data_IF_035437594540
#
_entry.id   IF_035437594540
#
_cell.length_a   1.000
_cell.length_b   1.000
_cell.length_c   1.000
_cell.angle_alpha   90.00
_cell.angle_beta   90.00
_cell.angle_gamma   90.00
#
_symmetry.space_group_name_H-M   'P 1'
#
loop_
_entity.id
_entity.type
_entity.pdbx_description
1 polymer ?
#
# COMPACT_ATOMS: atom_id res chain seq x y z
N UNK A 1 -8.82 -29.35 26.59
CA UNK A 1 -9.98 -29.16 25.25
C UNK A 1 -9.42 -29.00 23.80
N UNK A 2 -9.44 -29.77 22.52
CA UNK A 2 -8.85 -29.00 21.38
C UNK A 2 -8.84 -28.00 21.37
N UNK A 3 -8.17 -27.23 20.92
CA UNK A 3 -7.75 -26.18 20.14
C UNK A 3 -8.21 -25.90 18.72
N UNK A 4 -8.96 -24.80 18.79
CA UNK A 4 -9.24 -24.11 17.05
C UNK A 4 -8.47 -25.29 15.79
N UNK A 5 -7.49 -24.57 16.05
CA UNK A 5 -5.85 -25.87 14.82
C UNK A 5 -6.27 -26.87 14.96
N UNK A 6 -6.25 -27.81 15.76
CA UNK A 6 -6.76 -28.94 15.78
C UNK A 6 -7.73 -29.51 15.39
N UNK A 7 -8.80 -28.94 14.97
CA UNK A 7 -10.23 -29.35 14.47
C UNK A 7 -9.61 -28.97 12.85
N UNK A 8 -9.20 -27.91 12.24
CA UNK A 8 -8.46 -27.45 11.24
C UNK A 8 -7.33 -28.31 10.54
N UNK A 9 -6.68 -29.15 11.36
CA UNK A 9 -5.13 -30.16 11.27
C UNK A 9 -4.68 -30.23 9.77
N UNK A 10 -5.93 -31.27 9.57
CA UNK A 10 -6.38 -32.37 9.07
C UNK A 10 -6.80 -31.26 7.60
N UNK A 11 -7.48 -30.87 7.35
CA UNK A 11 -7.48 -29.56 6.34
C UNK A 11 -6.26 -28.90 5.67
N UNK A 12 -5.44 -29.03 6.30
CA UNK A 12 -4.26 -27.92 6.13
C UNK A 12 -3.18 -28.98 5.85
N UNK A 13 -3.17 -30.30 6.21
CA UNK A 13 -2.31 -31.39 5.54
C UNK A 13 -2.72 -32.12 4.24
N UNK A 14 -4.03 -31.83 4.31
CA UNK A 14 -4.76 -31.97 2.67
C UNK A 14 -4.18 -30.72 2.24
N UNK A 15 -4.01 -29.40 2.54
CA UNK A 15 -3.54 -28.87 1.38
C UNK A 15 -2.40 -28.70 1.04
N UNK A 16 -1.51 -28.72 1.92
CA UNK A 16 0.06 -28.95 2.06
C UNK A 16 0.19 -30.37 0.85
N UNK A 17 -0.31 -31.81 1.35
CA UNK A 17 -0.16 -33.05 0.34
C UNK A 17 -0.55 -32.45 -1.11
N UNK A 18 -1.51 -31.67 -1.46
CA UNK A 18 -2.13 -31.60 -2.58
C UNK A 18 -1.15 -30.23 -3.06
N UNK A 19 -0.44 -29.37 -2.12
CA UNK A 19 0.25 -28.26 -3.08
C UNK A 19 1.74 -29.04 -3.35
N UNK A 20 2.29 -30.17 -2.85
CA UNK A 20 3.60 -30.99 -2.93
C UNK A 20 3.06 -31.89 -4.38
N UNK A 21 1.59 -32.15 -4.32
CA UNK A 21 1.72 -33.13 -5.34
C UNK A 21 1.67 -32.65 -6.23
N UNK A 22 1.47 -31.04 -6.61
CA UNK A 22 1.11 -30.37 -8.20
C UNK A 22 2.48 -30.00 -8.23
N UNK A 23 2.86 -29.55 -7.09
CA UNK A 23 4.43 -29.10 -7.54
C UNK A 23 5.55 -29.84 -8.12
N UNK A 24 5.20 -31.38 -7.35
CA UNK A 24 5.92 -32.57 -8.25
C UNK A 24 6.04 -33.10 -9.79
N UNK A 25 4.66 -32.24 -10.22
CA UNK A 25 3.65 -32.85 -10.95
C UNK A 25 3.40 -34.49 -11.27
N UNK A 26 3.55 -34.97 -9.90
CA UNK A 26 3.10 -36.95 -10.00
C UNK A 26 1.62 -36.53 -9.33
N UNK A 27 0.94 -37.60 -9.97
CA UNK A 27 -0.47 -38.35 -9.33
C UNK A 27 -1.35 -36.92 -8.62
N UNK A 28 -1.23 -35.96 -8.91
CA UNK A 28 -2.26 -35.42 -8.61
C UNK A 28 -3.64 -35.32 -8.74
N UNK A 29 -4.61 -35.97 -7.46
CA UNK A 29 -6.23 -35.80 -7.79
C UNK A 29 -6.64 -35.11 -9.05
N UNK A 30 -7.95 -35.77 -9.69
CA UNK A 30 -8.46 -34.84 -10.32
C UNK A 30 -8.99 -33.37 -9.47
N UNK A 31 -8.92 -32.20 -10.25
CA UNK A 31 -9.23 -31.31 -9.78
C UNK A 31 -10.28 -31.29 -9.01
N UNK A 32 -11.87 -31.71 -9.52
CA UNK A 32 -13.03 -32.25 -9.05
C UNK A 32 -13.23 -32.78 -7.82
N UNK A 33 -12.10 -34.26 -7.33
CA UNK A 33 -11.82 -34.93 -6.73
C UNK A 33 -11.73 -33.63 -5.34
N UNK A 34 -10.40 -33.42 -5.60
CA UNK A 34 -9.47 -32.14 -4.96
C UNK A 34 -10.54 -31.39 -4.21
N UNK A 35 -11.36 -30.61 -5.07
CA UNK A 35 -12.36 -29.72 -4.30
C UNK A 35 -13.41 -30.50 -3.43
N UNK A 36 -13.59 -31.80 -3.82
CA UNK A 36 -14.75 -32.48 -3.44
C UNK A 36 -14.23 -32.71 -2.22
N UNK A 37 -12.92 -33.69 -1.90
CA UNK A 37 -12.33 -34.05 -1.04
C UNK A 37 -12.03 -32.83 0.40
N UNK A 38 -11.94 -31.39 -0.31
CA UNK A 38 -11.61 -30.37 0.36
C UNK A 38 -12.81 -29.69 0.90
N UNK A 39 -14.00 -29.92 0.70
CA UNK A 39 -15.62 -29.47 0.91
C UNK A 39 -15.17 -29.99 2.02
N UNK A 40 -15.22 -32.16 1.99
CA UNK A 40 -15.61 -32.82 2.89
C UNK A 40 -14.98 -33.06 4.13
N UNK A 41 -13.54 -32.59 3.98
CA UNK A 41 -12.68 -32.14 4.90
C UNK A 41 -12.79 -31.00 5.89
N UNK A 42 -13.18 -29.68 5.13
CA UNK A 42 -13.80 -28.89 5.61
C UNK A 42 -15.64 -28.62 6.48
N UNK A 43 -16.18 -29.65 6.11
CA UNK A 43 -17.40 -29.65 7.07
C UNK A 43 -16.73 -30.73 8.52
N UNK A 44 -15.85 -31.86 8.04
CA UNK A 44 -15.64 -31.94 9.43
C UNK A 44 -14.63 -31.88 10.31
N UNK A 45 -13.92 -30.21 9.60
CA UNK A 45 -13.29 -29.56 10.23
C UNK A 45 -14.86 -28.60 11.30
N UNK A 46 -15.53 -27.67 10.92
CA UNK A 46 -16.41 -26.87 11.22
C UNK A 46 -17.39 -28.21 12.22
N UNK A 47 -17.78 -29.75 11.99
CA UNK A 47 -18.44 -29.99 13.00
C UNK A 47 -17.85 -30.21 14.13
N UNK A 48 -16.47 -30.49 14.42
CA UNK A 48 -15.11 -30.75 15.16
C UNK A 48 -14.87 -29.58 15.86
N UNK A 49 -14.90 -28.47 15.61
CA UNK A 49 -14.81 -26.73 16.13
C UNK A 49 -16.08 -26.50 16.94
N UNK A 50 -17.06 -27.20 16.71
CA UNK A 50 -17.81 -26.82 16.96
C UNK A 50 -18.92 -27.67 18.20
N UNK A 51 -18.56 -28.67 18.26
CA UNK A 51 -18.38 -30.00 19.51
C UNK A 51 -17.41 -29.18 20.33
N UNK A 52 -16.44 -28.96 20.15
CA UNK A 52 -14.84 -28.44 20.87
C UNK A 52 -15.55 -26.96 21.76
N UNK A 53 -16.79 -26.24 20.75
CA UNK A 53 -17.76 -25.34 21.81
C UNK A 53 -17.01 -23.97 21.42
N UNK A 54 -16.07 -23.90 19.87
CA UNK A 54 -15.80 -22.73 19.34
C UNK A 54 -17.07 -22.36 19.08
N UNK A 55 -17.43 -20.49 18.74
CA UNK A 55 -18.60 -19.77 18.37
C UNK A 55 -18.25 -19.72 16.84
N UNK A 56 -19.91 -19.91 16.47
CA UNK A 56 -20.21 -19.63 14.77
C UNK A 56 -19.28 -18.52 14.42
N UNK A 57 -18.89 -17.60 14.82
CA UNK A 57 -18.40 -16.30 14.16
C UNK A 57 -16.59 -17.02 13.77
N UNK A 58 -15.99 -17.46 14.37
CA UNK A 58 -14.97 -17.92 15.03
C UNK A 58 -14.75 -19.07 14.00
N UNK A 59 -15.64 -20.04 14.23
CA UNK A 59 -15.92 -21.24 13.01
C UNK A 59 -15.92 -20.75 11.20
N UNK A 60 -16.66 -19.69 11.16
CA UNK A 60 -17.11 -18.97 9.79
C UNK A 60 -15.50 -18.42 9.70
N UNK A 61 -15.00 -17.61 10.39
CA UNK A 61 -13.72 -16.81 10.11
C UNK A 61 -12.62 -17.59 9.86
N UNK A 62 -12.40 -18.68 9.92
CA UNK A 62 -11.16 -19.85 10.51
C UNK A 62 -12.08 -20.49 9.16
N UNK A 63 -12.96 -20.77 8.49
CA UNK A 63 -13.39 -21.50 7.34
C UNK A 63 -12.84 -20.78 6.04
N UNK A 64 -13.28 -19.19 6.55
CA UNK A 64 -13.14 -18.23 5.07
C UNK A 64 -11.25 -18.60 5.08
N UNK A 65 -10.61 -18.41 6.19
CA UNK A 65 -9.21 -18.31 5.65
C UNK A 65 -8.87 -19.40 5.22
N UNK A 66 -8.75 -20.53 5.79
CA UNK A 66 -8.48 -21.66 4.80
C UNK A 66 -9.28 -22.17 3.64
N UNK A 67 -10.43 -21.61 3.34
CA UNK A 67 -10.53 -21.75 1.93
C UNK A 67 -10.05 -20.89 1.09
N UNK A 68 -9.31 -19.61 1.41
CA UNK A 68 -8.62 -18.74 0.84
C UNK A 68 -7.59 -19.15 0.49
N UNK A 69 -6.66 -19.68 0.94
CA UNK A 69 -5.43 -20.31 1.36
C UNK A 69 -5.55 -21.48 -0.12
N UNK A 70 -6.39 -22.69 0.52
CA UNK A 70 -6.87 -23.96 -0.47
C UNK A 70 -7.07 -23.49 -2.32
N UNK A 71 -8.14 -22.58 -1.86
CA UNK A 71 -8.36 -22.09 -3.11
C UNK A 71 -6.92 -21.35 -4.07
N UNK A 72 -6.03 -20.76 -3.43
CA UNK A 72 -4.69 -20.83 -4.18
C UNK A 72 -4.11 -21.68 -4.48
N UNK A 73 -3.78 -22.54 -3.45
CA UNK A 73 -3.23 -24.10 -3.87
C UNK A 73 -4.00 -24.60 -5.37
N UNK A 74 -5.23 -24.43 -5.19
CA UNK A 74 -6.26 -25.21 -6.28
C UNK A 74 -5.73 -24.37 -7.49
N UNK A 75 -5.86 -22.94 -7.38
CA UNK A 75 -4.99 -22.73 -8.43
C UNK A 75 -3.94 -22.56 -9.68
N UNK A 76 -2.98 -23.34 -8.88
CA UNK A 76 -1.91 -23.94 -9.51
C UNK A 76 -1.98 -25.37 -10.01
N UNK A 77 -3.38 -26.07 -9.73
CA UNK A 77 -3.66 -27.29 -10.79
C UNK A 77 -3.39 -27.44 -12.08
N UNK A 78 -2.77 -27.86 -12.70
CA UNK A 78 -2.65 -27.82 -14.58
C UNK A 78 -3.95 -28.06 -14.88
N UNK A 79 -4.97 -28.23 -14.51
CA UNK A 79 -6.34 -28.92 -15.08
C UNK A 79 -7.27 -27.66 -14.28
N UNK A 80 -6.48 -26.59 -13.74
CA UNK A 80 -7.46 -25.26 -13.28
C UNK A 80 -7.98 -24.30 -14.99
N UNK A 81 -9.13 -23.84 -14.64
CA UNK A 81 -9.15 -23.19 -16.25
C UNK A 81 -9.70 -22.28 -15.94
N UNK A 82 -10.17 -20.45 -16.24
CA UNK A 82 -10.73 -19.81 -15.89
C UNK A 82 -12.33 -19.96 -15.32
N UNK A 83 -12.65 -20.98 -16.42
CA UNK A 83 -14.21 -21.31 -16.12
C UNK A 83 -14.27 -22.52 -14.61
N UNK A 84 -13.72 -23.31 -14.22
CA UNK A 84 -13.48 -23.61 -12.55
C UNK A 84 -14.28 -22.69 -11.63
N UNK A 85 -15.23 -22.72 -10.96
CA UNK A 85 -15.86 -22.09 -9.45
C UNK A 85 -14.72 -22.34 -8.29
N UNK A 86 -14.02 -21.63 -8.20
CA UNK A 86 -13.45 -21.46 -6.76
C UNK A 86 -14.40 -21.87 -5.36
N UNK A 87 -13.86 -22.61 -4.22
CA UNK A 87 -14.31 -22.39 -2.73
C UNK A 87 -15.24 -21.45 -2.68
N UNK A 88 -14.30 -20.43 -2.09
CA UNK A 88 -14.55 -18.58 -1.78
C UNK A 88 -15.99 -18.44 -2.54
N UNK A 89 -16.39 -19.17 -4.08
CA UNK A 89 -17.77 -18.60 -4.58
C UNK A 89 -18.77 -19.44 -4.17
N UNK A 90 -18.59 -20.97 -4.22
CA UNK A 90 -19.40 -21.90 -3.68
C UNK A 90 -19.94 -21.30 -2.36
N UNK A 91 -19.11 -21.03 -1.39
CA UNK A 91 -19.28 -21.41 0.03
C UNK A 91 -19.60 -19.87 0.64
N UNK A 92 -18.69 -18.43 0.41
CA UNK A 92 -18.97 -17.14 0.76
C UNK A 92 -19.59 -15.98 -0.04
N UNK A 93 -20.14 -16.86 -1.60
CA UNK A 93 -20.14 -15.56 -2.51
C UNK A 93 -19.16 -15.20 -2.57
N UNK A 94 -17.60 -15.01 -2.24
CA UNK A 94 -16.88 -13.83 -2.61
C UNK A 94 -15.84 -14.34 -3.91
N UNK A 95 -15.72 -13.42 -4.65
CA UNK A 95 -14.65 -13.41 -5.88
C UNK A 95 -13.29 -12.79 -5.48
N UNK A 96 -13.02 -12.26 -4.10
CA UNK A 96 -11.82 -10.96 -4.12
C UNK A 96 -11.37 -11.76 -2.30
N UNK A 97 -11.40 -13.08 -1.92
CA UNK A 97 -10.82 -13.85 -0.98
C UNK A 97 -9.05 -13.20 -0.91
N UNK A 98 -8.36 -12.95 -1.93
CA UNK A 98 -7.10 -13.00 -1.64
C UNK A 98 -7.11 -11.53 -1.11
N UNK A 99 -7.89 -10.83 -0.59
CA UNK A 99 -7.96 -9.63 -0.25
C UNK A 99 -8.19 -9.31 1.06
N UNK A 100 -9.65 -10.10 0.58
CA UNK A 100 -10.75 -10.05 2.38
C UNK A 100 -9.90 -10.54 3.53
N UNK A 101 -9.20 -11.82 3.06
CA UNK A 101 -8.37 -12.26 3.67
C UNK A 101 -7.37 -11.25 4.79
N UNK A 102 -7.32 -10.17 4.23
CA UNK A 102 -6.15 -9.60 4.85
C UNK A 102 -6.89 -8.75 5.84
N UNK A 103 -7.80 -7.93 5.38
CA UNK A 103 -8.55 -7.52 6.06
C UNK A 103 -9.66 -7.98 7.76
N UNK A 104 -9.83 -9.69 7.06
CA UNK A 104 -10.61 -9.97 8.36
C UNK A 104 -8.88 -10.27 9.68
N UNK A 105 -8.45 -10.53 8.96
CA UNK A 105 -6.96 -10.57 9.35
C UNK A 105 -6.23 -9.51 10.79
N UNK A 106 -6.77 -7.94 10.21
CA UNK A 106 -6.33 -6.71 10.99
C UNK A 106 -7.60 -6.86 11.95
N UNK A 107 -9.12 -7.19 11.32
CA UNK A 107 -9.93 -6.62 12.25
C UNK A 107 -10.18 -7.81 13.62
N UNK A 108 -9.49 -8.70 13.91
CA UNK A 108 -9.02 -9.94 14.59
C UNK A 108 -8.52 -8.79 15.79
N UNK A 109 -9.41 -9.25 17.14
CA UNK A 109 -9.35 -8.73 18.29
C UNK A 109 -8.49 -9.24 18.86
N UNK A 110 -7.28 -8.85 20.30
CA UNK A 110 -6.66 -9.59 20.93
C UNK A 110 -6.68 -10.78 21.95
N UNK A 111 -8.18 -11.30 21.76
CA UNK A 111 -8.74 -12.15 22.45
C UNK A 111 -9.09 -13.39 21.41
N UNK A 112 -8.77 -13.06 19.88
CA UNK A 112 -9.09 -13.77 18.91
C UNK A 112 -8.01 -14.92 18.26
N UNK A 113 -7.15 -15.36 19.54
CA UNK A 113 -6.36 -15.59 19.76
C UNK A 113 -6.04 -17.03 18.74
N UNK A 114 -7.09 -17.93 18.86
CA UNK A 114 -7.23 -19.70 18.00
C UNK A 114 -7.24 -19.13 16.85
N UNK A 115 -8.40 -18.17 16.31
CA UNK A 115 -8.99 -18.03 14.81
C UNK A 115 -7.54 -17.20 14.26
N UNK A 116 -6.73 -16.19 15.39
CA UNK A 116 -5.57 -15.47 14.85
C UNK A 116 -4.76 -17.12 14.02
N UNK A 117 -4.66 -17.71 14.43
CA UNK A 117 -3.81 -19.01 14.86
C UNK A 117 -3.61 -19.69 13.08
N UNK A 118 -4.90 -19.73 12.95
CA UNK A 118 -5.54 -20.56 11.28
C UNK A 118 -5.04 -19.65 10.06
N UNK A 119 -5.27 -17.87 10.73
CA UNK A 119 -4.77 -17.41 9.86
C UNK A 119 -3.61 -16.99 9.51
N UNK A 120 -2.38 -17.04 10.66
CA UNK A 120 -0.90 -17.30 10.62
C UNK A 120 -0.62 -18.88 10.22
N UNK A 121 -1.23 -20.23 10.13
CA UNK A 121 -1.15 -20.89 9.51
C UNK A 121 -1.22 -20.98 7.90
N UNK A 122 -2.13 -20.36 7.43
CA UNK A 122 -2.11 -20.06 6.15
C UNK A 122 -0.78 -19.35 5.70
N UNK A 123 -0.63 -18.04 6.18
CA UNK A 123 0.85 -17.65 5.53
C UNK A 123 1.46 -18.02 5.67
N UNK A 124 2.53 -18.79 6.78
CA UNK A 124 3.41 -19.55 6.92
C UNK A 124 3.42 -20.87 5.49
N UNK A 125 2.14 -21.21 5.83
CA UNK A 125 1.83 -22.42 4.20
C UNK A 125 1.92 -21.60 2.84
N UNK A 126 2.27 -20.75 2.79
CA UNK A 126 2.71 -20.30 1.70
C UNK A 126 1.61 -19.32 1.06
N UNK A 127 0.21 -19.15 1.87
CA UNK A 127 -0.73 -18.01 1.07
C UNK A 127 -0.23 -16.86 0.58
N UNK A 128 -0.37 -16.32 -0.10
CA UNK A 128 -0.11 -14.88 -0.92
C UNK A 128 -1.01 -13.83 -0.98
N UNK A 129 -2.28 -14.33 -1.58
CA UNK A 129 -3.26 -13.36 -1.23
C UNK A 129 -2.78 -11.79 -2.55
N UNK A 130 -2.83 -11.03 -2.12
CA UNK A 130 -2.94 -9.79 -2.55
C UNK A 130 -1.39 -9.18 -2.20
N UNK A 131 -0.68 -9.82 -2.00
CA UNK A 131 0.85 -9.81 -2.10
C UNK A 131 1.52 -10.92 -2.53
N UNK A 132 0.90 -11.56 -3.79
CA UNK A 132 1.47 -12.69 -4.73
C UNK A 132 2.78 -12.00 -5.67
N UNK A 133 3.19 -10.66 -5.90
CA UNK A 133 4.45 -10.36 -6.19
C UNK A 133 5.26 -10.30 -4.75
N UNK A 134 5.77 -11.22 -3.91
CA UNK A 134 6.52 -11.10 -2.84
C UNK A 134 7.11 -12.53 -3.04
N UNK A 135 8.37 -12.36 -2.53
CA UNK A 135 9.25 -13.75 -2.62
C UNK A 135 10.23 -13.52 -1.35
N UNK A 136 9.66 -14.82 -0.84
CA UNK A 136 9.87 -14.68 0.66
C UNK A 136 9.71 -13.65 2.21
N UNK A 137 10.04 -13.74 2.84
CA UNK A 137 9.88 -12.94 4.53
C UNK A 137 10.44 -11.80 4.06
N UNK A 138 10.93 -11.53 3.34
CA UNK A 138 11.43 -9.92 3.90
C UNK A 138 10.39 -8.36 3.29
N UNK A 139 9.28 -9.28 2.65
CA UNK A 139 8.15 -7.71 2.53
C UNK A 139 7.37 -7.81 3.86
N UNK A 140 6.41 -7.40 3.31
CA UNK A 140 5.02 -6.95 4.31
C UNK A 140 4.15 -8.48 4.71
N UNK A 141 4.48 -9.63 3.78
CA UNK A 141 3.94 -10.67 4.16
C UNK A 141 4.96 -11.43 5.72
N UNK A 142 6.15 -10.76 5.83
CA UNK A 142 7.07 -11.39 6.53
C UNK A 142 6.69 -10.57 7.78
N UNK A 143 6.41 -9.42 7.71
CA UNK A 143 6.43 -8.41 8.71
C UNK A 143 4.58 -8.63 9.31
N UNK A 144 3.79 -9.61 8.41
CA UNK A 144 2.81 -10.04 9.12
C UNK A 144 2.78 -11.19 9.46
N UNK A 145 3.70 -12.58 8.73
CA UNK A 145 3.89 -13.53 10.01
C UNK A 145 4.51 -13.19 11.40
N UNK A 146 5.32 -11.97 11.61
CA UNK A 146 6.30 -11.98 12.81
C UNK A 146 5.20 -11.16 13.66
N UNK A 147 4.37 -10.07 13.21
CA UNK A 147 3.21 -9.55 14.04
C UNK A 147 2.22 -10.43 14.66
N UNK A 148 1.37 -11.25 13.59
CA UNK A 148 0.43 -12.15 14.29
C UNK A 148 1.08 -13.48 14.74
N UNK A 149 2.54 -13.54 14.47
CA UNK A 149 2.96 -14.74 15.58
C UNK A 149 3.34 -14.43 16.84
N UNK A 150 3.55 -13.13 17.16
CA UNK A 150 3.60 -13.33 18.33
C UNK A 150 2.67 -13.03 19.19
N UNK A 151 1.54 -12.85 18.68
CA UNK A 151 0.17 -12.47 19.46
C UNK A 151 -0.52 -13.55 19.54
N UNK A 152 -0.13 -15.38 18.82
CA UNK A 152 -0.55 -16.72 19.04
C UNK A 152 -1.00 -17.06 20.00
N UNK A 153 -1.34 -17.94 20.55
CA UNK A 153 -1.51 -18.16 21.79
C UNK A 153 -0.49 -19.39 22.32
N UNK A 154 0.33 -20.04 21.39
CA UNK A 154 1.31 -20.83 21.28
C UNK A 154 2.41 -19.53 20.23
N UNK A 155 3.45 -19.01 21.05
CA UNK A 155 4.06 -17.75 20.23
C UNK A 155 5.48 -19.21 19.36
N UNK A 156 5.37 -18.94 18.02
CA UNK A 156 6.30 -19.53 17.49
C UNK A 156 8.28 -19.35 17.93
N UNK A 157 8.60 -19.92 18.09
CA UNK A 157 10.46 -19.73 18.24
C UNK A 157 11.06 -18.68 17.33
N UNK A 158 11.36 -17.47 18.19
CA UNK A 158 12.49 -16.77 16.87
C UNK A 158 13.53 -17.60 16.55
N UNK A 159 13.83 -17.97 15.43
CA UNK A 159 14.81 -18.94 14.85
C UNK A 159 16.65 -17.95 15.18
N UNK A 160 16.70 -16.80 14.87
CA UNK A 160 17.47 -15.57 14.79
C UNK A 160 18.12 -15.82 16.61
N UNK A 161 17.41 -15.82 17.78
CA UNK A 161 17.80 -16.32 18.72
C UNK A 161 17.28 -17.35 19.51
N UNK A 162 17.30 -18.51 19.13
CA UNK A 162 16.85 -19.90 19.22
C UNK A 162 18.15 -20.15 20.30
N UNK A 163 19.39 -19.64 20.05
CA UNK A 163 20.86 -20.13 20.61
C UNK A 163 20.62 -19.94 22.06
N UNK A 164 20.02 -18.38 22.22
CA UNK A 164 19.54 -17.53 23.68
C UNK A 164 18.75 -18.16 24.36
N UNK A 165 17.34 -18.97 23.63
CA UNK A 165 16.18 -19.73 24.09
C UNK A 165 16.34 -21.05 25.06
N UNK A 166 16.39 -21.07 26.20
CA UNK A 166 16.29 -22.23 26.90
C UNK A 166 15.21 -23.11 26.52
N UNK A 167 15.47 -24.25 25.14
CA UNK A 167 14.43 -24.86 24.63
C UNK A 167 14.89 -26.27 25.41
N UNK A 168 15.48 -26.56 26.40
CA UNK A 168 15.34 -27.80 27.03
C UNK A 168 15.71 -27.70 28.43
N UNK A 169 14.86 -28.19 29.63
CA UNK A 169 15.49 -28.08 30.92
C UNK A 169 16.60 -28.41 31.57
N UNK A 170 17.54 -29.23 30.70
CA UNK A 170 19.04 -29.50 30.93
C UNK A 170 19.95 -29.55 30.02
N UNK A 171 20.82 -27.81 29.54
CA UNK A 171 21.91 -28.01 30.07
C UNK A 171 22.11 -26.45 31.02
N UNK A 172 21.61 -25.45 30.88
CA UNK A 172 21.35 -24.52 30.97
C UNK A 172 21.97 -23.92 32.37
N UNK A 173 21.67 -24.81 33.37
CA UNK A 173 22.82 -24.87 34.78
C UNK A 173 24.12 -24.78 34.63
N UNK A 174 24.79 -25.18 33.76
CA UNK A 174 26.22 -25.71 33.70
C UNK A 174 26.67 -24.09 32.30
N UNK A 175 27.89 -23.46 33.08
CA UNK A 175 28.20 -22.34 31.59
C UNK A 175 28.73 -23.07 30.38
N UNK A 176 27.79 -22.23 29.49
CA UNK A 176 28.48 -22.62 28.29
C UNK A 176 30.09 -22.82 28.15
N UNK A 177 30.75 -23.66 27.44
CA UNK A 177 32.00 -24.09 27.13
C UNK A 177 32.58 -23.18 26.11
N UNK A 178 33.33 -22.41 26.70
CA UNK A 178 34.09 -21.35 25.40
C UNK A 178 34.42 -22.00 24.39
N UNK A 179 33.42 -21.10 23.78
CA UNK A 179 33.05 -21.47 21.99
C UNK A 179 34.83 -21.49 20.96
N UNK A 180 34.33 -22.17 19.74
CA UNK A 180 35.45 -21.41 19.13
C UNK A 180 35.83 -19.93 18.98
N UNK A 181 36.70 -19.67 19.78
CA UNK A 181 37.24 -18.26 19.37
C UNK A 181 37.76 -18.20 17.75
N UNK A 182 36.44 -17.24 17.45
CA UNK A 182 36.86 -16.88 15.72
C UNK A 182 37.65 -15.66 16.12
N UNK A 183 38.45 -15.57 15.26
CA UNK A 183 39.80 -14.42 14.99
C UNK A 183 39.11 -13.01 15.30
N UNK A 184 38.64 -12.31 16.49
CA UNK A 184 37.69 -11.08 16.39
C UNK A 184 38.75 -10.24 16.17
N UNK A 185 40.36 -10.68 16.12
CA UNK A 185 41.26 -9.26 16.38
C UNK A 185 41.60 -8.33 15.16
N UNK A 186 41.07 -9.15 13.73
CA UNK A 186 40.63 -7.86 12.66
C UNK A 186 39.38 -7.39 12.66
N UNK A 187 38.37 -7.89 12.67
CA UNK A 187 37.14 -6.99 13.13
C UNK A 187 37.32 -6.26 13.62
N UNK A 188 37.74 -5.97 15.30
CA UNK A 188 37.98 -5.21 16.16
C UNK A 188 38.88 -3.93 15.83
N UNK A 189 39.83 -4.52 15.09
CA UNK A 189 40.75 -3.39 14.49
C UNK A 189 40.21 -2.37 13.76
N UNK A 190 39.51 -2.81 12.59
CA UNK A 190 38.46 -2.25 11.37
C UNK A 190 37.34 -1.10 12.29
N UNK A 191 36.49 -2.05 13.42
CA UNK A 191 35.49 -1.24 13.69
C UNK A 191 36.11 -0.09 14.65
N UNK A 192 37.34 -0.11 15.07
CA UNK A 192 37.96 0.80 16.03
C UNK A 192 38.47 1.86 15.17
N UNK A 193 39.27 1.56 13.65
CA UNK A 193 39.68 2.42 12.58
C UNK A 193 38.52 3.19 12.21
N UNK A 194 37.31 2.66 11.76
CA UNK A 194 36.22 3.03 11.53
C UNK A 194 35.11 4.23 12.16
N UNK A 195 35.55 3.85 13.48
CA UNK A 195 35.12 4.29 14.75
C UNK A 195 35.56 6.10 14.84
N UNK A 196 37.36 5.83 15.08
CA UNK A 196 38.22 6.81 14.58
C UNK A 196 37.61 8.03 13.52
N UNK A 197 37.69 7.04 12.15
CA UNK A 197 37.18 8.00 10.92
C UNK A 197 36.06 8.71 11.22
N UNK A 198 34.93 7.69 11.56
CA UNK A 198 33.11 8.61 11.96
C UNK A 198 33.75 9.35 13.49
N UNK A 199 34.58 9.95 13.76
CA UNK A 199 34.63 10.88 14.43
C UNK A 199 35.49 12.21 14.03
N UNK A 200 36.82 11.75 13.31
CA UNK A 200 37.40 12.83 13.08
C UNK A 200 37.10 13.38 11.83
N UNK A 201 36.44 13.14 10.95
CA UNK A 201 35.80 13.06 9.78
C UNK A 201 34.88 14.50 10.06
N UNK A 202 33.72 14.48 11.16
CA UNK A 202 32.64 15.16 11.66
C UNK A 202 33.59 16.49 12.16
N UNK A 203 35.08 16.10 13.07
CA UNK A 203 35.93 16.97 13.91
C UNK A 203 36.52 17.98 12.89
N UNK A 204 37.27 17.66 11.39
CA UNK A 204 37.39 17.92 10.87
C UNK A 204 36.61 18.87 9.93
N UNK A 205 35.57 18.62 9.49
CA UNK A 205 34.55 19.26 9.37
C UNK A 205 33.99 20.38 9.60
N UNK A 206 34.07 20.35 11.38
CA UNK A 206 33.57 21.32 11.68
C UNK A 206 34.66 22.35 12.21
N UNK A 207 35.76 22.01 12.12
CA UNK A 207 36.71 22.99 12.42
C UNK A 207 36.96 23.63 10.61
N UNK A 208 36.66 23.28 9.78
CA UNK A 208 36.34 23.85 8.25
C UNK A 208 35.65 25.04 8.42
N UNK A 209 34.05 24.04 8.80
CA UNK A 209 32.97 25.43 8.70
C UNK A 209 33.27 26.59 9.94
N UNK A 210 34.13 25.86 11.26
CA UNK A 210 33.89 27.16 11.93
C UNK A 210 35.18 28.38 11.29
N UNK A 211 36.09 27.77 10.64
CA UNK A 211 37.26 28.82 10.10
C UNK A 211 36.88 29.45 8.70
N UNK A 212 36.15 28.74 7.94
CA UNK A 212 35.41 28.74 6.36
C UNK A 212 34.41 29.53 6.11
N UNK A 213 33.39 29.63 7.01
CA UNK A 213 31.41 29.87 7.40
C UNK A 213 31.24 31.07 6.85
N UNK A 214 31.36 31.31 5.16
CA UNK A 214 30.56 32.08 5.04
C UNK A 214 29.41 32.22 5.74
N UNK A 215 29.18 34.02 6.45
CA UNK A 215 27.95 34.13 6.89
C UNK A 215 27.08 33.82 5.78
N UNK A 216 25.89 32.60 5.96
CA UNK A 216 24.91 32.90 5.08
C UNK A 216 23.48 33.69 5.58
N UNK A 217 23.20 34.90 4.94
CA UNK A 217 21.74 35.73 5.76
C UNK A 217 21.25 35.04 6.57
N UNK A 218 20.74 35.93 7.27
CA UNK A 218 19.30 35.44 8.25
C UNK A 218 17.98 35.12 7.07
N UNK A 219 17.87 33.96 7.98
CA UNK A 219 16.48 33.78 6.54
C UNK A 219 15.33 34.65 7.19
N UNK A 220 14.70 35.19 5.94
CA UNK A 220 13.72 35.88 6.15
C UNK A 220 12.07 35.75 6.86
N UNK A 221 11.63 36.56 7.38
CA UNK A 221 10.16 35.99 7.85
C UNK A 221 9.46 34.83 6.72
N UNK A 222 9.51 35.23 5.50
CA UNK A 222 8.93 34.19 4.86
C UNK A 222 9.70 32.77 4.61
N UNK A 223 10.99 33.20 4.75
CA UNK A 223 11.44 31.77 4.87
C UNK A 223 11.34 30.88 5.82
N UNK A 224 11.82 31.52 6.95
CA UNK A 224 11.13 30.47 8.67
C UNK A 224 9.88 30.40 8.24
N UNK A 225 8.64 30.72 8.19
CA UNK A 225 7.30 30.74 7.63
C UNK A 225 7.71 29.44 6.76
N UNK A 226 7.82 29.65 5.75
CA UNK A 226 8.22 27.78 4.93
C UNK A 226 8.75 26.94 5.65
N UNK A 227 9.79 27.06 6.04
CA UNK A 227 10.53 26.11 6.82
C UNK A 227 9.32 25.56 7.78
N UNK A 228 9.19 26.35 8.31
CA UNK A 228 8.23 25.51 9.56
C UNK A 228 7.07 24.97 8.92
N UNK A 229 6.42 25.55 7.96
CA UNK A 229 5.53 24.46 7.27
C UNK A 229 5.76 23.62 6.54
N UNK A 230 6.96 22.94 6.37
CA UNK A 230 7.56 21.94 5.63
C UNK A 230 7.18 20.83 6.86
N UNK A 231 7.22 21.00 7.79
CA UNK A 231 6.96 20.07 9.06
C UNK A 231 5.33 19.39 8.90
N UNK A 232 4.76 19.82 7.89
CA UNK A 232 3.20 19.00 8.18
C UNK A 232 3.76 18.08 6.88
N UNK A 233 3.44 16.34 7.02
CA UNK A 233 3.03 15.64 5.99
C UNK A 233 2.19 15.50 5.31
N UNK A 234 2.35 15.23 3.52
CA UNK A 234 1.43 15.72 2.48
C UNK A 234 -0.08 17.24 2.88
N UNK A 235 1.20 18.01 3.21
CA UNK A 235 0.67 19.55 3.32
C UNK A 235 1.30 20.21 1.79
N UNK A 236 0.42 20.70 1.36
CA UNK A 236 1.10 22.10 0.37
C UNK A 236 0.66 23.17 0.96
N UNK A 237 1.29 24.14 0.96
CA UNK A 237 1.53 25.49 1.98
C UNK A 237 2.56 26.47 1.20
N UNK A 238 1.14 27.52 0.65
CA UNK A 238 2.06 28.61 0.16
C UNK A 238 1.69 29.68 1.24
N UNK A 239 2.69 30.86 1.87
CA UNK A 239 2.34 31.75 2.38
C UNK A 239 3.48 33.30 1.12
N UNK A 240 2.40 33.82 1.41
CA UNK A 240 3.01 35.31 1.15
C UNK A 240 2.89 36.30 1.89
N UNK A 241 3.70 36.94 2.50
CA UNK A 241 4.41 37.78 3.77
C UNK A 241 4.25 39.06 3.54
N UNK A 242 3.20 40.31 3.01
CA UNK A 242 3.59 41.71 2.72
C UNK A 242 4.54 42.93 3.77
N UNK A 243 4.69 43.42 3.27
CA UNK A 243 5.89 44.97 3.76
C UNK A 243 5.67 44.95 5.49
N UNK A 244 4.26 45.22 5.92
CA UNK A 244 3.56 45.68 7.07
C UNK A 244 3.34 43.78 7.87
N UNK A 245 4.25 43.14 6.99
CA UNK A 245 4.16 41.68 8.48
C UNK A 245 2.91 40.61 8.40
N UNK A 246 1.99 41.43 7.12
CA UNK A 246 1.08 40.33 7.06
C UNK A 246 1.18 39.30 6.52
N UNK A 247 0.70 38.10 6.87
CA UNK A 247 0.79 36.64 6.34
C UNK A 247 -0.79 36.01 5.40
N UNK A 248 -0.27 35.55 4.34
CA UNK A 248 -1.14 35.44 3.51
C UNK A 248 -1.00 33.89 3.47
N UNK A 249 -1.42 32.71 4.13
CA UNK A 249 -1.40 31.50 4.32
C UNK A 249 -2.45 30.63 3.16
N UNK A 250 -2.20 29.82 2.26
CA UNK A 250 -2.93 29.05 1.46
C UNK A 250 -2.60 27.89 0.80
N UNK A 251 -3.59 26.51 1.01
CA UNK A 251 -3.14 25.53 0.11
C UNK A 251 -4.04 24.54 0.96
N UNK A 252 -3.38 23.41 1.01
CA UNK A 252 -4.47 22.24 2.06
C UNK A 252 -3.51 21.70 3.25
N UNK A 253 -4.13 20.52 3.89
CA UNK A 253 -3.48 20.08 4.55
C UNK A 253 -4.29 18.56 4.91
N UNK A 254 -3.85 17.25 5.10
CA UNK A 254 -4.83 15.89 5.38
C UNK A 254 -5.83 15.82 6.36
N UNK A 255 -5.64 16.85 7.60
CA UNK A 255 -6.52 16.57 8.76
C UNK A 255 -6.95 17.83 8.81
N UNK A 256 -8.04 18.15 9.60
CA UNK A 256 -9.04 19.33 9.95
C UNK A 256 -8.04 19.84 11.62
N UNK A 257 -7.33 19.25 12.25
CA UNK A 257 -6.26 19.25 13.40
C UNK A 257 -5.41 20.03 12.97
N UNK A 258 -4.77 19.22 11.76
CA UNK A 258 -3.75 20.17 10.95
C UNK A 258 -3.68 21.65 10.53
N UNK A 259 -5.14 21.46 10.07
CA UNK A 259 -5.91 23.00 9.79
C UNK A 259 -5.58 24.24 10.64
N UNK A 260 -5.81 23.80 12.37
CA UNK A 260 -6.05 24.28 13.80
C UNK A 260 -4.74 24.77 14.11
N UNK A 261 -3.56 23.94 14.29
CA UNK A 261 -2.36 23.68 14.03
C UNK A 261 -1.77 24.84 12.87
N UNK A 262 -1.26 24.68 11.62
CA UNK A 262 -0.93 25.77 11.02
C UNK A 262 -1.65 27.08 11.34
N UNK A 263 -2.79 27.56 11.85
CA UNK A 263 -3.13 29.05 12.18
C UNK A 263 -2.46 29.10 13.57
N UNK A 264 -2.33 28.32 14.51
CA UNK A 264 -1.58 28.51 15.83
C UNK A 264 -0.29 29.05 15.37
N UNK A 265 0.71 28.20 14.66
CA UNK A 265 1.85 27.85 14.56
C UNK A 265 2.82 29.14 14.00
N UNK A 266 1.42 29.35 13.17
CA UNK A 266 1.60 30.92 12.15
C UNK A 266 1.49 32.18 12.98
N UNK A 267 0.33 32.00 13.75
CA UNK A 267 -0.37 33.27 14.73
C UNK A 267 0.92 33.66 15.71
N UNK A 268 1.46 32.34 15.76
CA UNK A 268 2.69 32.15 17.28
C UNK A 268 4.14 33.05 16.90
N UNK A 269 4.46 32.82 15.57
CA UNK A 269 5.40 33.33 14.70
C UNK A 269 5.76 35.12 15.07
N UNK A 270 6.96 35.16 15.86
CA UNK A 270 7.84 36.45 16.10
C UNK A 270 7.59 37.19 14.55
N UNK A 271 7.53 38.73 14.27
CA UNK A 271 7.55 39.41 13.40
C UNK A 271 5.96 39.27 12.50
N UNK A 272 4.98 38.45 12.82
CA UNK A 272 3.77 38.41 12.24
C UNK A 272 2.95 39.70 12.77
N UNK A 273 1.89 40.24 12.01
CA UNK A 273 0.78 41.32 12.41
C UNK A 273 -0.64 40.38 12.55
N UNK A 274 -1.61 40.77 10.88
CA UNK A 274 -2.41 40.28 10.86
C UNK A 274 -1.82 38.76 10.31
N UNK A 275 -2.73 37.93 10.58
CA UNK A 275 -2.96 36.32 9.31
C UNK A 275 -4.22 36.04 8.88
N UNK A 276 -3.99 35.69 7.05
CA UNK A 276 -5.08 35.59 6.69
C UNK A 276 -5.04 34.20 5.94
N UNK A 277 -5.81 32.74 6.25
CA UNK A 277 -5.65 31.74 5.69
C UNK A 277 -6.70 31.39 4.94
N UNK A 278 -6.07 30.47 3.83
CA UNK A 278 -7.29 30.16 2.84
C UNK A 278 -6.52 28.27 2.64
N UNK A 279 -6.93 27.69 3.51
CA UNK A 279 -7.07 26.18 4.25
C UNK A 279 -8.08 25.39 3.64
N UNK A 280 -7.83 24.60 2.60
CA UNK A 280 -8.75 23.24 2.16
C UNK A 280 -8.09 21.65 2.76
N UNK A 281 -8.94 21.21 3.00
CA UNK A 281 -9.06 19.81 3.46
C UNK A 281 -8.21 18.78 1.95
N UNK A 282 -7.58 18.36 2.44
CA UNK A 282 -7.15 17.02 1.69
C UNK A 282 -6.18 15.79 1.87
N UNK A 283 -7.51 14.78 2.44
CA UNK A 283 -6.58 13.59 3.04
C UNK A 283 -5.71 12.62 2.27
N UNK A 284 -4.68 12.14 2.29
CA UNK A 284 -4.36 10.91 2.22
C UNK A 284 -5.37 9.66 1.21
N UNK A 285 -5.07 9.18 0.18
CA UNK A 285 -4.00 9.77 -0.88
C UNK A 285 -3.95 10.80 -1.53
N UNK A 286 -4.70 11.54 -1.84
CA UNK A 286 -4.86 13.03 -2.49
C UNK A 286 -3.98 13.70 -2.81
N UNK A 287 -3.60 14.33 -1.20
CA UNK A 287 -2.29 15.16 -1.00
C UNK A 287 -1.09 15.16 -1.94
N UNK A 288 -0.97 13.63 -1.39
CA UNK A 288 0.39 12.68 -1.88
C UNK A 288 0.52 12.86 -3.77
N UNK A 289 -0.53 12.42 -4.23
CA UNK A 289 -0.26 12.78 -5.87
C UNK A 289 -0.59 13.80 -6.28
N UNK A 290 -1.46 15.19 -5.86
CA UNK A 290 -0.65 16.48 -6.31
C UNK A 290 0.29 16.89 -5.71
N UNK A 291 0.73 16.33 -4.28
CA UNK A 291 2.40 16.65 -4.63
C UNK A 291 3.53 15.50 -5.48
N UNK A 292 3.24 14.98 -6.23
CA UNK A 292 3.97 14.31 -6.92
C UNK A 292 3.54 14.87 -8.08
N UNK A 293 2.13 15.20 -8.54
CA UNK A 293 2.07 15.67 -10.17
C UNK A 293 2.53 17.02 -10.62
N UNK A 294 2.30 17.78 -9.10
CA UNK A 294 1.99 19.36 -9.36
C UNK A 294 3.15 20.29 -10.37
N UNK A 295 4.50 19.81 -10.27
CA UNK A 295 5.53 19.76 -11.18
C UNK A 295 5.21 19.86 -12.29
N UNK A 296 5.00 18.49 -13.26
CA UNK A 296 4.14 18.29 -14.23
C UNK A 296 3.25 19.49 -14.72
N UNK A 297 1.98 19.61 -13.91
CA UNK A 297 0.77 20.35 -14.40
C UNK A 297 1.53 21.47 -14.22
N UNK A 298 2.34 22.53 -13.61
CA UNK A 298 2.37 23.77 -13.41
C UNK A 298 3.31 23.86 -15.47
N UNK A 299 4.27 22.76 -15.49
CA UNK A 299 4.85 22.09 -16.92
C UNK A 299 4.08 22.55 -18.01
N UNK A 300 2.90 21.71 -17.56
CA UNK A 300 1.78 21.80 -18.84
C UNK A 300 0.88 23.04 -19.17
N UNK A 301 0.47 23.47 -17.60
CA UNK A 301 0.69 25.03 -18.03
C UNK A 301 1.11 25.74 -18.25
N UNK A 302 2.49 26.43 -18.05
CA UNK A 302 3.61 27.06 -18.27
C UNK A 302 3.70 27.26 -19.70
N UNK A 303 4.19 26.11 -20.26
CA UNK A 303 3.87 25.76 -21.67
C UNK A 303 3.18 25.33 -22.87
N UNK A 304 1.96 25.67 -21.99
CA UNK A 304 0.75 25.14 -22.47
C UNK A 304 0.60 24.09 -23.79
N UNK A 305 0.90 22.57 -22.64
CA UNK A 305 1.08 22.06 -23.70
C UNK A 305 -0.28 21.33 -24.30
N UNK A 306 -1.51 21.43 -23.09
CA UNK A 306 -2.89 21.65 -23.74
C UNK A 306 -3.23 19.92 -23.34
N UNK A 307 -2.85 19.18 -22.15
CA UNK A 307 -2.98 18.23 -21.55
C UNK A 307 -4.25 18.62 -20.45
N UNK A 308 -5.44 17.96 -21.05
CA UNK A 308 -6.81 18.49 -19.97
C UNK A 308 -7.71 17.52 -19.78
N UNK A 309 -7.97 17.15 -18.27
CA UNK A 309 -8.91 16.75 -17.92
C UNK A 309 -10.18 16.56 -17.56
N UNK A 310 -11.80 16.35 -17.79
CA UNK A 310 -12.65 16.70 -17.37
C UNK A 310 -13.54 15.74 -17.31
N UNK A 311 -14.37 15.49 -15.99
CA UNK A 311 -15.37 14.94 -15.25
C UNK A 311 -16.63 15.38 -16.70
N UNK A 312 -17.23 14.76 -17.24
CA UNK A 312 -18.63 15.16 -18.01
C UNK A 312 -20.08 14.73 -17.22
N UNK A 313 -19.75 13.78 -15.95
CA UNK A 313 -20.90 13.64 -15.63
C UNK A 313 -20.57 14.58 -14.06
N UNK A 314 -20.13 15.06 -13.54
CA UNK A 314 -20.14 16.06 -12.43
C UNK A 314 -20.63 17.37 -13.07
N UNK A 315 -21.65 17.49 -12.50
CA UNK A 315 -22.52 18.81 -11.83
C UNK A 315 -22.08 19.62 -10.88
N UNK A 316 -21.62 20.84 -10.72
CA UNK A 316 -20.83 21.38 -9.44
C UNK A 316 -19.77 20.81 -9.41
N UNK A 317 -18.72 19.81 -9.91
CA UNK A 317 -17.54 18.99 -9.36
C UNK A 317 -18.13 18.05 -8.14
N UNK A 318 -19.37 18.18 -8.24
CA UNK A 318 -20.01 16.97 -7.57
C UNK A 318 -20.91 15.74 -8.35
N UNK A 319 -20.49 14.07 -7.52
CA UNK A 319 -21.89 12.75 -8.55
C UNK A 319 -21.92 12.52 -7.66
N UNK A 320 -23.18 11.87 -7.82
CA UNK A 320 -24.73 11.05 -6.71
C UNK A 320 -24.04 9.54 -7.42
N UNK A 321 -24.17 8.76 -6.00
CA UNK A 321 -24.32 7.36 -5.99
C UNK A 321 -25.11 6.74 -6.87
N UNK A 322 -24.29 5.97 -7.56
CA UNK A 322 -24.71 5.20 -9.04
C UNK A 322 -24.94 5.75 -9.99
N UNK A 323 -24.22 6.75 -10.10
CA UNK A 323 -24.08 7.49 -11.21
C UNK A 323 -22.64 7.05 -11.49
N UNK A 324 -22.17 6.67 -13.19
CA UNK A 324 -21.20 6.65 -13.50
C UNK A 324 -19.82 8.14 -13.78
N UNK A 325 -18.66 7.94 -13.63
CA UNK A 325 -17.93 8.72 -13.38
C UNK A 325 -17.33 8.92 -15.03
N UNK A 326 -18.11 9.93 -16.32
CA UNK A 326 -17.41 9.80 -17.37
C UNK A 326 -16.34 10.78 -17.13
N UNK A 327 -15.06 10.24 -17.86
CA UNK A 327 -14.11 11.57 -18.33
C UNK A 327 -13.62 12.10 -19.41
N UNK A 328 -13.52 13.22 -19.81
CA UNK A 328 -12.80 13.23 -21.20
C UNK A 328 -11.42 13.70 -20.52
N UNK A 329 -10.21 13.43 -21.60
CA UNK A 329 -9.07 13.89 -21.75
C UNK A 329 -8.85 14.23 -23.14
N UNK A 330 -8.27 15.53 -23.42
CA UNK A 330 -8.13 15.99 -24.43
C UNK A 330 -6.11 15.88 -24.60
N UNK A 331 -5.31 14.70 -25.03
CA UNK A 331 -4.12 14.94 -25.14
C UNK A 331 -3.38 16.10 -25.32
N UNK A 332 -1.73 15.92 -24.82
CA UNK A 332 -1.23 17.47 -25.06
C UNK A 332 -0.67 17.55 -26.59
N UNK A 333 -0.41 18.75 -26.64
CA UNK A 333 0.50 19.13 -28.16
C UNK A 333 1.03 18.39 -28.75
N UNK A 334 1.48 17.30 -28.22
CA UNK A 334 2.22 16.13 -28.45
C UNK A 334 1.75 14.87 -28.72
N UNK A 335 2.48 13.80 -29.79
CA UNK A 335 2.43 12.24 -29.57
C UNK A 335 2.92 11.69 -28.40
N UNK A 336 2.21 10.90 -27.48
CA UNK A 336 2.66 10.67 -26.43
C UNK A 336 1.33 9.21 -25.92
N UNK A 337 2.01 8.74 -24.78
CA UNK A 337 1.13 7.60 -23.73
C UNK A 337 0.46 8.54 -22.64
N UNK A 338 -0.69 8.48 -23.03
CA UNK A 338 -1.83 8.94 -21.50
C UNK A 338 -1.77 7.41 -20.80
N UNK A 339 -1.67 7.72 -19.32
CA UNK A 339 -2.62 7.37 -18.59
C UNK A 339 -3.69 8.00 -17.56
N UNK A 340 -4.77 7.55 -17.15
CA UNK A 340 -5.26 8.19 -16.34
C UNK A 340 -5.82 7.24 -15.62
N UNK A 341 -5.64 7.81 -14.08
CA UNK A 341 -6.02 6.83 -12.88
C UNK A 341 -7.57 7.61 -12.14
N UNK A 342 -8.24 6.75 -11.33
CA UNK A 342 -9.30 7.60 -10.38
C UNK A 342 -8.98 6.77 -8.81
N UNK A 343 -8.68 7.71 -8.13
CA UNK A 343 -8.61 7.91 -6.39
C UNK A 343 -9.76 7.93 -6.11
N UNK A 344 -9.90 6.84 -5.41
CA UNK A 344 -11.36 6.47 -4.50
C UNK A 344 -10.89 7.58 -2.89
N UNK A 345 -12.04 7.84 -2.24
CA UNK A 345 -12.05 8.23 -1.55
C UNK A 345 -11.98 7.49 -0.25
N UNK A 346 -11.98 6.03 0.08
CA UNK A 346 -11.02 5.09 0.76
C UNK A 346 -9.62 4.75 0.84
N UNK A 347 -8.95 5.36 -0.51
CA UNK A 347 -7.56 5.76 -1.02
C UNK A 347 -7.07 4.36 -1.30
N UNK A 348 -8.13 4.04 -2.81
CA UNK A 348 -7.58 3.15 -3.42
C UNK A 348 -7.08 3.83 -4.97
N UNK A 349 -6.75 3.14 -6.09
CA UNK A 349 -6.86 3.74 -7.31
C UNK A 349 -7.14 2.48 -8.31
N UNK A 350 -7.82 3.42 -9.20
CA UNK A 350 -8.40 2.42 -10.30
C UNK A 350 -7.82 3.20 -11.86
N UNK A 351 -7.35 1.83 -12.66
CA UNK A 351 -6.67 2.83 -13.58
C UNK A 351 -7.41 2.75 -14.66
N UNK A 352 -8.18 3.53 -15.66
CA UNK A 352 -8.95 3.36 -16.32
C UNK A 352 -8.80 3.74 -18.02
N UNK A 353 -7.57 2.36 -17.91
CA UNK A 353 -6.81 1.96 -18.67
C UNK A 353 -6.24 0.76 -18.90
N UNK A 354 -7.23 -0.36 -19.28
CA UNK A 354 -7.10 -1.52 -19.55
C UNK A 354 -7.07 -2.71 -20.37
N UNK A 355 -8.05 -1.87 -21.52
CA UNK A 355 -8.55 -2.46 -22.41
C UNK A 355 -7.84 -2.30 -24.11
N UNK A 356 -7.20 -1.19 -24.23
CA UNK A 356 -6.57 -0.27 -25.37
C UNK A 356 -5.19 -0.50 -25.69
N UNK A 357 -4.37 -1.12 -24.76
CA UNK A 357 -3.15 -1.14 -25.16
C UNK A 357 -1.74 -0.09 -25.31
N UNK A 358 -0.47 -0.12 -25.31
CA UNK A 358 0.29 1.11 -25.02
C UNK A 358 0.46 1.38 -26.17
N UNK A 359 -0.89 2.52 -27.18
CA UNK A 359 -0.53 2.97 -28.14
C UNK A 359 -0.35 4.79 -27.65
N UNK A 360 0.31 4.84 -28.23
CA UNK A 360 0.67 6.62 -28.16
C UNK A 360 -1.08 7.02 -28.89
N UNK A 361 -1.04 8.59 -28.46
CA UNK A 361 -2.12 9.13 -28.79
C UNK A 361 -1.31 10.17 -29.43
N UNK A 362 -2.57 10.95 -30.83
CA UNK A 362 -2.36 11.89 -31.87
C UNK A 362 -2.39 13.18 -30.47
N UNK A 363 -2.06 14.51 -31.07
CA UNK A 363 -1.54 15.78 -30.45
C UNK A 363 -3.44 16.20 -30.60
N UNK A 364 -3.55 16.74 -29.28
CA UNK A 364 -4.90 16.87 -28.90
C UNK A 364 -5.97 16.26 -29.44
N UNK A 365 -5.80 14.81 -29.85
CA UNK A 365 -6.57 13.53 -29.73
C UNK A 365 -7.66 13.47 -28.14
N UNK A 366 -9.08 13.52 -28.53
CA UNK A 366 -9.91 13.62 -27.30
C UNK A 366 -10.33 12.11 -27.09
N UNK A 367 -10.38 11.59 -25.77
CA UNK A 367 -10.58 10.20 -25.02
C UNK A 367 -11.68 10.13 -24.02
N UNK A 368 -12.80 9.72 -24.68
CA UNK A 368 -13.82 9.42 -23.54
C UNK A 368 -13.40 8.32 -22.81
N UNK A 369 -13.34 8.18 -21.41
CA UNK A 369 -13.59 7.21 -20.04
C UNK A 369 -14.25 6.90 -19.42
N UNK A 370 -14.71 5.57 -18.84
CA UNK A 370 -15.94 5.14 -18.28
C UNK A 370 -17.44 4.92 -18.79
N UNK A 371 -17.53 4.98 -19.94
CA UNK A 371 -18.87 4.52 -20.54
C UNK A 371 -18.89 3.27 -20.55
N UNK A 372 -17.98 2.29 -20.56
CA UNK A 372 -18.19 0.78 -20.22
C UNK A 372 -17.75 0.18 -19.33
N UNK A 373 -18.09 0.36 -18.18
CA UNK A 373 -17.31 -0.34 -16.75
C UNK A 373 -18.74 -0.80 -16.14
N UNK A 374 -17.47 -1.48 -15.44
CA UNK A 374 -18.72 -2.47 -14.83
C UNK A 374 -19.09 -2.03 -13.38
N UNK A 375 -20.26 -2.77 -12.97
CA UNK A 375 -21.51 -2.09 -11.92
C UNK A 375 -20.55 -1.95 -10.84
N UNK A 376 -19.62 -2.76 -10.49
CA UNK A 376 -18.48 -2.40 -9.57
C UNK A 376 -17.61 -0.70 -9.61
N UNK A 377 -17.86 -0.30 -10.69
CA UNK A 377 -17.20 1.14 -10.76
C UNK A 377 -18.30 2.25 -10.84
N UNK A 378 -19.69 2.40 -10.39
CA UNK A 378 -20.27 3.06 -9.79
C UNK A 378 -20.09 3.79 -8.81
N UNK A 379 -20.35 5.05 -8.60
CA UNK A 379 -20.15 5.72 -7.57
C UNK A 379 -20.73 5.24 -6.13
N UNK A 380 -20.33 4.97 -5.17
CA UNK A 380 -20.32 3.80 -4.08
C UNK A 380 -20.16 4.69 -2.53
N UNK A 381 -20.24 4.06 -1.75
CA UNK A 381 -19.71 4.29 -0.41
C UNK A 381 -18.36 3.93 -0.20
N UNK A 382 -17.42 4.79 0.57
CA UNK A 382 -17.47 5.80 1.15
C UNK A 382 -17.76 6.77 0.38
N UNK A 383 -18.58 7.41 0.47
CA UNK A 383 -18.49 9.03 0.16
C UNK A 383 -17.46 10.02 -0.10
N UNK A 384 -17.10 10.67 -0.58
CA UNK A 384 -16.05 12.00 -0.48
C UNK A 384 -15.29 12.76 -1.39
N UNK A 385 -14.30 13.42 -0.86
CA UNK A 385 -13.21 13.89 -1.94
C UNK A 385 -12.89 12.64 -2.83
N UNK A 386 -12.62 12.63 -4.33
CA UNK A 386 -12.14 11.79 -5.15
C UNK A 386 -11.30 12.34 -6.46
N UNK A 387 -10.27 12.30 -6.79
CA UNK A 387 -9.38 12.51 -7.73
C UNK A 387 -9.32 11.71 -9.37
N UNK A 388 -9.03 12.96 -10.40
CA UNK A 388 -8.87 11.49 -11.37
C UNK A 388 -7.36 12.70 -11.99
N UNK A 389 -6.41 12.04 -12.37
CA UNK A 389 -4.95 12.50 -13.27
C UNK A 389 -5.27 12.05 -14.81
N UNK A 390 -4.60 12.55 -15.18
CA UNK A 390 -4.30 12.73 -16.39
C UNK A 390 -2.72 13.08 -16.36
N UNK A 391 -1.75 11.84 -17.15
CA UNK A 391 -0.33 11.83 -17.24
C UNK A 391 -0.15 11.45 -19.01
N UNK A 392 0.55 12.28 -19.30
CA UNK A 392 0.52 12.38 -20.71
C UNK A 392 2.20 12.49 -20.94
N UNK A 393 3.06 11.50 -21.46
CA UNK A 393 4.58 11.38 -21.84
C UNK A 393 4.84 11.15 -23.47
N UNK A 394 5.94 11.46 -23.72
CA UNK A 394 6.67 11.01 -25.30
C UNK A 394 6.96 9.65 -25.63
N UNK A 395 7.70 9.15 -24.06
CA UNK A 395 7.55 7.43 -23.84
C UNK A 395 7.09 6.82 -23.34
N UNK A 396 6.68 5.85 -23.67
CA UNK A 396 6.11 4.45 -23.07
C UNK A 396 6.40 4.59 -21.23
N UNK A 397 5.14 4.76 -20.51
CA UNK A 397 5.02 5.16 -18.98
C UNK A 397 5.38 3.44 -18.77
N UNK A 398 6.13 3.16 -17.77
CA UNK A 398 6.42 1.85 -17.35
C UNK A 398 4.80 1.48 -16.78
N UNK A 399 4.31 0.72 -17.77
CA UNK A 399 3.31 -0.37 -17.32
C UNK A 399 3.33 -1.35 -16.77
N UNK A 400 3.31 -1.89 -15.32
CA UNK A 400 3.10 -3.29 -14.81
C UNK A 400 2.55 -3.64 -15.88
N UNK A 401 2.66 -4.56 -16.80
CA UNK A 401 1.96 -5.41 -17.73
C UNK A 401 1.13 -6.24 -17.07
N UNK A 402 1.02 -5.98 -15.56
CA UNK A 402 0.19 -7.18 -14.71
C UNK A 402 -0.59 -6.06 -13.58
N UNK A 403 -0.52 -5.10 -13.91
CA UNK A 403 -1.38 -3.81 -13.06
C UNK A 403 -2.61 -4.58 -12.56
N UNK A 404 -3.59 -4.93 -11.78
CA UNK A 404 -4.38 -4.69 -11.49
C UNK A 404 -5.68 -3.72 -11.42
N UNK A 405 -6.61 -4.39 -12.20
CA UNK A 405 -7.89 -2.43 -12.38
C UNK A 405 -8.02 -1.96 -11.01
N UNK A 406 -7.59 -2.26 -9.97
CA UNK A 406 -7.83 -1.36 -8.52
C UNK A 406 -6.74 -1.82 -7.93
N UNK A 407 -5.91 -1.13 -7.27
CA UNK A 407 -4.73 -1.33 -6.20
C UNK A 407 -4.95 -0.28 -5.00
N UNK A 408 -3.96 -0.34 -3.92
CA UNK A 408 -3.98 0.61 -2.80
C UNK A 408 -3.30 1.54 -3.08
N UNK A 409 -3.55 3.05 -3.14
CA UNK A 409 -2.60 3.99 -3.52
C UNK A 409 -1.23 3.92 -2.63
N UNK A 410 -1.05 3.24 -1.67
CA UNK A 410 0.47 3.12 -0.92
C UNK A 410 1.21 2.32 -2.10
N UNK A 411 1.17 1.40 -2.45
CA UNK A 411 1.66 0.48 -3.37
C UNK A 411 1.78 0.96 -4.74
N UNK A 412 0.60 1.58 -5.54
CA UNK A 412 0.78 2.42 -6.68
C UNK A 412 1.51 3.71 -6.92
N UNK A 413 1.87 4.57 -5.65
CA UNK A 413 2.56 6.04 -5.64
C UNK A 413 3.71 5.84 -5.46
N UNK A 414 4.19 4.97 -4.79
CA UNK A 414 6.24 4.52 -4.91
C UNK A 414 6.47 4.12 -6.50
N UNK A 415 5.49 2.87 -7.13
CA UNK A 415 6.11 3.26 -8.36
C UNK A 415 5.37 4.46 -9.38
N UNK A 416 4.59 4.93 -9.04
CA UNK A 416 4.16 6.62 -9.87
C UNK A 416 6.21 7.51 -9.44
N UNK A 417 6.29 7.09 -8.64
CA UNK A 417 7.90 7.94 -8.63
C UNK A 417 8.52 7.68 -9.27
N UNK A 418 9.06 6.39 -9.41
CA UNK A 418 10.20 5.63 -9.93
C UNK A 418 10.20 5.59 -11.31
N UNK A 419 9.00 5.45 -11.84
CA UNK A 419 8.12 5.44 -13.24
C UNK A 419 8.35 7.30 -13.61
N UNK A 420 7.81 7.81 -12.93
CA UNK A 420 8.33 9.86 -13.05
C UNK A 420 9.67 9.77 -13.31
N UNK A 421 10.72 9.42 -12.26
CA UNK A 421 12.04 9.96 -12.24
C UNK A 421 12.81 8.92 -13.02
N UNK A 422 12.47 7.94 -13.81
CA UNK A 422 13.11 7.50 -14.69
C UNK A 422 12.58 8.27 -16.12
N UNK A 423 11.32 8.31 -16.45
CA UNK A 423 11.00 9.58 -17.80
C UNK A 423 11.31 10.27 -17.84
N UNK A 424 11.30 11.26 -16.53
CA UNK A 424 11.81 12.96 -16.51
C UNK A 424 12.68 13.04 -17.57
N UNK A 425 13.95 12.52 -17.37
CA UNK A 425 14.91 12.55 -18.73
C UNK A 425 14.79 12.28 -20.32
N UNK A 426 13.95 11.51 -20.80
CA UNK A 426 13.28 10.44 -21.93
C UNK A 426 11.92 11.05 -22.52
N UNK A 427 11.19 11.29 -21.25
CA UNK A 427 9.64 11.18 -21.41
C UNK A 427 8.93 12.89 -21.55
N UNK A 428 9.36 14.20 -20.90
CA UNK A 428 8.78 15.03 -20.76
C UNK A 428 7.66 14.84 -20.53
N UNK A 429 6.83 14.27 -19.18
CA UNK A 429 5.88 13.97 -19.17
C UNK A 429 5.24 15.34 -18.47
N UNK A 430 4.08 15.30 -18.72
CA UNK A 430 2.88 16.45 -18.34
C UNK A 430 1.59 16.08 -17.79
N UNK A 431 1.82 16.55 -16.84
CA UNK A 431 -0.06 16.23 -15.90
C UNK A 431 -1.40 17.17 -16.48
N UNK A 432 -2.42 16.61 -15.49
CA UNK A 432 -3.44 17.28 -15.22
C UNK A 432 -4.01 16.70 -14.39
N UNK A 433 -5.12 17.17 -13.55
CA UNK A 433 -5.73 16.40 -12.83
C UNK A 433 -7.17 17.41 -12.12
N UNK A 434 -8.62 16.48 -11.79
CA UNK A 434 -9.55 17.33 -11.36
C UNK A 434 -10.27 16.69 -9.90
N UNK A 435 -10.75 17.30 -8.93
CA UNK A 435 -11.12 16.89 -8.23
C UNK A 435 -12.41 16.73 -8.27
N UNK A 436 -13.33 15.48 -7.73
CA UNK A 436 -14.67 15.52 -7.47
C UNK A 436 -14.83 15.37 -6.22
N UNK A 437 -16.35 15.35 -5.44
CA UNK A 437 -17.29 15.00 -4.18
C UNK A 437 -18.20 14.16 -4.69
N UNK A 438 -17.81 12.92 -4.26
CA UNK A 438 -18.96 11.98 -4.10
C UNK A 438 -19.59 12.14 -3.14
N UNK A 439 -21.41 11.82 -3.47
CA UNK A 439 -22.77 12.39 -2.49
C UNK A 439 -23.36 11.04 -2.66
N UNK A 440 -24.06 10.96 -1.56
CA UNK A 440 -24.90 9.69 -1.27
C UNK A 440 -26.47 10.80 -2.15
N UNK A 441 -27.05 9.81 -3.13
CA UNK A 441 -28.56 10.37 -3.67
C UNK A 441 -29.16 11.64 -2.82
#
# INVERSE_FOLDING_TARGET
>A
MARLFDCFSTLFSFGLELDAAIAARCAAPMLEAAQRRALHLLEQARAAAREAGSTQAHVESASFAVVAWLDEVIARHPAWTPGATPLQVQLFNSNNAQSEFFHHLSALQPDDGEVREIYWHALVHGFKGQYYFESGDGGELGKLKELHGRQLPVCPLALDTLAEDRITPQPYGVPDPPGPRVPEGRERALLRAAGAMALLVPLAYLLWAMLGGSREPAPTLAQRIEQRLQAFACADLAVAVGDDGTARVKGFVPTAEDMVRVEREVRAMPGIGTSTFALGLRVWPHCEVVAILRPYQARNQEKRHGLKVTALTAQESRVREGDTVVVRVINADHEGYLRVDYYTADGAVMHLHANRGSRPLHPGEVLELGRDIPSSWLVSPPFGTVLITALSSTAPLPDAADTPPFELASAYLQRLREALASTEAAGRPVADFVFLETVSR
#
